data_IF_694223180594
#
_entry.id   IF_694223180594
#
_cell.length_a   1.000
_cell.length_b   1.000
_cell.length_c   1.000
_cell.angle_alpha   90.00
_cell.angle_beta   90.00
_cell.angle_gamma   90.00
#
_symmetry.space_group_name_H-M   'P 1'
#
loop_
_entity.id
_entity.type
_entity.pdbx_description
1 polymer ?
#
# COMPACT_ATOMS: atom_id res chain seq x y z
N UNK A 1 -23.11 0.54 -10.70
CA UNK A 1 -21.56 0.06 -10.90
C UNK A 1 -21.23 -0.10 -9.48
N UNK A 2 -20.98 -1.72 -8.78
CA UNK A 2 -20.31 -1.48 -7.95
C UNK A 2 -18.77 -1.91 -8.02
N UNK A 3 -18.47 -1.01 -7.35
CA UNK A 3 -16.55 -0.78 -7.23
C UNK A 3 -16.37 -1.50 -5.74
N UNK A 4 -15.51 -2.85 -6.52
CA UNK A 4 -14.99 -3.48 -5.29
C UNK A 4 -13.83 -2.93 -4.56
N UNK A 5 -13.78 -2.70 -3.43
CA UNK A 5 -13.06 -1.87 -2.53
C UNK A 5 -11.56 -3.02 -2.16
N UNK A 6 -10.89 -3.24 -2.10
CA UNK A 6 -9.64 -4.10 -1.73
C UNK A 6 -8.95 -3.36 -0.46
N UNK A 7 -8.79 -4.97 0.49
CA UNK A 7 -8.46 -4.12 1.39
C UNK A 7 -7.01 -5.09 1.70
N UNK A 8 -6.08 -3.93 1.54
CA UNK A 8 -4.66 -4.61 1.44
C UNK A 8 -3.44 -5.09 2.70
N UNK A 9 -3.25 -5.91 3.79
CA UNK A 9 -2.58 -6.25 4.42
C UNK A 9 -1.02 -6.05 4.58
N UNK A 10 -0.30 -5.13 5.43
CA UNK A 10 1.00 -5.01 5.12
C UNK A 10 1.75 -5.88 6.30
N UNK A 11 1.81 -6.94 6.33
CA UNK A 11 2.75 -7.52 7.37
C UNK A 11 4.35 -7.76 7.08
N UNK A 12 4.67 -6.91 6.42
CA UNK A 12 6.28 -6.93 5.85
C UNK A 12 6.81 -5.80 6.77
N UNK A 13 7.78 -6.19 7.47
CA UNK A 13 8.44 -4.87 8.49
C UNK A 13 9.46 -4.30 8.02
N UNK A 14 9.83 -3.20 7.95
CA UNK A 14 10.03 -2.09 7.20
C UNK A 14 9.63 -1.89 6.43
N UNK A 15 8.47 -1.84 5.73
CA UNK A 15 7.90 -1.84 4.48
C UNK A 15 7.76 0.03 4.74
N UNK A 16 7.60 0.23 3.56
CA UNK A 16 7.47 1.40 3.29
C UNK A 16 6.37 1.63 2.56
N UNK A 17 5.21 2.48 2.33
CA UNK A 17 3.82 2.86 1.50
C UNK A 17 3.61 4.13 1.45
N UNK A 18 3.46 4.54 0.40
CA UNK A 18 3.34 6.28 -0.35
C UNK A 18 2.63 6.14 -1.29
N UNK A 19 2.31 7.33 -1.73
CA UNK A 19 1.55 7.73 -3.12
C UNK A 19 2.25 7.67 -4.10
N UNK A 20 2.54 7.11 -4.94
CA UNK A 20 3.30 7.32 -6.58
C UNK A 20 2.01 7.66 -7.92
N UNK A 21 1.85 8.52 -8.24
CA UNK A 21 1.23 8.70 -9.01
C UNK A 21 -0.26 8.78 -9.14
N UNK A 22 -1.41 8.46 -8.43
CA UNK A 22 -2.32 8.16 -7.73
C UNK A 22 -2.29 6.13 -7.42
N UNK A 23 -1.13 6.01 -7.80
CA UNK A 23 -1.41 4.68 -6.79
C UNK A 23 -1.02 4.50 -5.58
N UNK A 24 -0.97 3.44 -5.03
CA UNK A 24 -0.18 3.10 -3.61
C UNK A 24 0.72 1.87 -4.11
N UNK A 25 1.87 2.61 -3.87
CA UNK A 25 2.86 1.86 -3.86
C UNK A 25 3.50 1.40 -2.49
N UNK A 26 4.33 0.31 -2.09
CA UNK A 26 4.87 -0.47 -1.64
C UNK A 26 6.23 -1.38 -1.91
N UNK A 27 7.44 -0.24 -1.00
CA UNK A 27 8.94 -0.24 -1.13
C UNK A 27 9.31 -1.15 0.03
N UNK A 28 9.70 -2.31 -0.05
CA UNK A 28 10.70 -2.82 1.00
C UNK A 28 12.48 -2.74 0.36
N UNK A 29 13.23 -2.74 1.56
CA UNK A 29 14.48 -2.53 0.90
C UNK A 29 15.22 -1.31 0.01
N UNK A 30 14.21 -0.84 -0.17
CA UNK A 30 14.39 0.18 -1.74
C UNK A 30 14.11 -0.12 -2.67
N UNK A 31 13.88 -1.04 -2.66
CA UNK A 31 12.75 -1.71 -3.80
C UNK A 31 11.23 -2.19 -4.08
N UNK A 32 10.85 -2.22 -5.20
CA UNK A 32 9.48 -1.52 -5.56
C UNK A 32 8.91 -3.26 -5.24
N UNK A 33 8.03 -3.32 -4.40
CA UNK A 33 7.63 -4.89 -4.47
C UNK A 33 6.47 -4.94 -4.70
N UNK A 34 5.28 -4.08 -4.65
CA UNK A 34 3.75 -4.06 -5.14
C UNK A 34 3.34 -2.17 -5.60
N UNK A 35 2.70 -2.42 -6.65
CA UNK A 35 1.85 -0.86 -6.84
C UNK A 35 0.67 -1.21 -7.45
N UNK A 36 -0.19 -0.80 -6.70
CA UNK A 36 -1.73 -0.93 -6.72
C UNK A 36 -2.52 0.62 -7.29
N UNK A 37 -3.66 0.64 -7.92
CA UNK A 37 -4.50 1.61 -8.54
C UNK A 37 -4.92 2.36 -6.86
N UNK A 38 -4.74 3.05 -6.27
CA UNK A 38 -5.38 3.95 -5.01
C UNK A 38 -7.20 3.73 -5.12
N UNK A 39 -7.95 4.02 -6.22
CA UNK A 39 -9.06 3.84 -6.30
C UNK A 39 -9.52 2.39 -6.08
N UNK A 40 -8.71 1.27 -6.09
CA UNK A 40 -9.26 0.13 -5.87
C UNK A 40 -9.28 -0.34 -4.57
N UNK A 41 -8.29 0.35 -3.87
CA UNK A 41 -7.94 0.30 -2.03
C UNK A 41 -8.92 0.62 -1.13
N UNK A 42 -9.50 0.03 -0.81
CA UNK A 42 -10.43 0.62 0.65
C UNK A 42 -10.25 1.19 1.81
N UNK A 43 -9.05 0.52 2.29
CA UNK A 43 -8.52 -0.32 3.19
C UNK A 43 -6.90 -0.43 3.47
N UNK A 44 -6.26 0.17 4.33
CA UNK A 44 -4.64 -0.07 4.44
C UNK A 44 -4.91 -0.34 5.78
N UNK A 45 -4.38 -2.14 6.22
CA UNK A 45 -3.97 -2.71 7.14
C UNK A 45 -2.21 -2.39 7.69
N UNK A 46 -1.42 -2.24 8.26
CA UNK A 46 -0.42 -2.45 8.85
C UNK A 46 -0.10 -3.13 9.82
N UNK A 47 0.69 -4.09 9.71
CA UNK A 47 1.47 -4.66 11.13
C UNK A 47 2.57 -4.85 11.78
N UNK A 48 3.54 -4.11 12.65
CA UNK A 48 4.48 -3.96 13.14
C UNK A 48 5.17 -2.34 12.41
N UNK A 49 6.25 -2.29 12.08
CA UNK A 49 6.77 -1.20 12.16
C UNK A 49 7.29 -1.10 10.35
N UNK A 50 5.95 -0.40 10.10
CA UNK A 50 5.53 0.27 8.56
C UNK A 50 5.83 1.68 8.85
N UNK A 51 6.53 2.20 7.51
CA UNK A 51 6.64 3.33 7.23
C UNK A 51 5.02 4.35 6.26
N UNK A 52 4.22 4.85 6.42
CA UNK A 52 3.26 5.49 5.52
C UNK A 52 3.71 6.87 5.49
N UNK A 53 3.44 7.44 4.41
CA UNK A 53 3.20 8.53 4.05
C UNK A 53 2.55 9.33 2.77
N UNK A 54 2.05 10.12 2.53
CA UNK A 54 1.38 10.59 1.66
C UNK A 54 2.23 10.54 0.11
#
# INVERSE_FOLDING_TARGET
MITLQNTLYIMTPLAYVHLDNATLRVDVEHEKRLQVPLHHVGALVCFGNVLVSP
#
